data_IF_054299306457
#
_entry.id   IF_054299306457
#
_cell.length_a   1.000
_cell.length_b   1.000
_cell.length_c   1.000
_cell.angle_alpha   90.00
_cell.angle_beta   90.00
_cell.angle_gamma   90.00
#
_symmetry.space_group_name_H-M   'P 1'
#
loop_
_entity.id
_entity.type
_entity.pdbx_description
1 polymer ?
#
# COMPACT_ATOMS: atom_id res chain seq x y z
N UNK A 1 4.75 16.35 -19.35
CA UNK A 1 4.02 15.32 -18.60
C UNK A 1 2.41 15.68 -18.37
N UNK A 2 2.08 17.13 -18.41
CA UNK A 2 0.95 17.44 -19.30
C UNK A 2 -0.25 15.94 -19.43
N UNK A 3 -0.19 15.09 -21.08
CA UNK A 3 -1.08 14.41 -21.49
C UNK A 3 -0.84 12.84 -20.62
N UNK A 4 -0.18 12.75 -19.33
CA UNK A 4 -0.52 11.81 -18.28
C UNK A 4 -1.19 11.84 -17.58
N UNK A 5 -2.63 11.45 -17.46
CA UNK A 5 -3.84 11.80 -16.75
C UNK A 5 -4.01 10.13 -15.39
N UNK A 6 -3.97 9.96 -14.44
CA UNK A 6 -3.77 8.58 -13.90
C UNK A 6 -4.95 8.40 -14.15
N UNK A 7 -5.64 6.96 -14.38
CA UNK A 7 -6.70 5.87 -14.39
C UNK A 7 -7.28 6.52 -12.48
N UNK A 8 -8.35 6.23 -12.77
CA UNK A 8 -9.38 6.54 -11.27
C UNK A 8 -8.77 4.95 -10.38
N UNK A 9 -9.25 5.95 -9.06
CA UNK A 9 -8.79 4.75 -7.86
C UNK A 9 -9.27 4.24 -7.36
N UNK A 10 -9.12 3.31 -6.16
CA UNK A 10 -10.06 3.01 -5.15
C UNK A 10 -9.87 3.91 -4.01
N UNK A 11 -11.07 4.51 -3.19
CA UNK A 11 -10.79 5.28 -2.23
C UNK A 11 -11.82 4.69 -1.22
N UNK A 12 -11.09 4.28 -0.16
CA UNK A 12 -12.02 3.65 0.93
C UNK A 12 -11.61 4.76 2.48
N UNK A 13 -12.23 5.78 2.90
CA UNK A 13 -11.86 6.70 3.58
C UNK A 13 -11.24 6.77 4.86
N UNK A 14 -11.73 5.49 5.85
CA UNK A 14 -11.19 5.09 6.69
C UNK A 14 -10.12 4.26 6.34
N UNK A 15 -9.25 4.01 5.72
CA UNK A 15 -7.83 3.48 5.73
C UNK A 15 -6.83 4.67 5.62
N UNK A 16 -7.19 5.87 5.24
CA UNK A 16 -6.36 7.10 5.04
C UNK A 16 -6.37 8.01 6.26
N UNK A 17 -5.90 9.24 6.33
CA UNK A 17 -5.82 10.23 7.03
C UNK A 17 -7.16 11.12 6.10
N UNK A 18 -8.15 11.70 7.22
CA UNK A 18 -9.61 12.26 6.56
C UNK A 18 -9.21 13.50 6.18
N UNK A 19 -8.20 14.26 6.09
CA UNK A 19 -7.56 15.20 5.42
C UNK A 19 -7.45 15.16 3.72
N UNK A 20 -7.47 14.06 3.54
CA UNK A 20 -7.26 13.71 2.16
C UNK A 20 -8.88 13.46 1.48
N UNK A 21 -10.08 13.61 2.30
CA UNK A 21 -11.04 13.45 1.62
C UNK A 21 -11.25 14.67 0.07
N UNK A 22 -10.74 15.62 0.09
CA UNK A 22 -10.76 16.89 -0.54
C UNK A 22 -10.13 16.91 -2.07
N UNK A 23 -9.21 15.47 -2.00
CA UNK A 23 -8.59 15.16 -2.96
C UNK A 23 -9.06 14.42 -3.72
N UNK A 24 -10.06 13.21 -2.56
CA UNK A 24 -10.38 12.35 -3.96
C UNK A 24 -11.36 12.57 -4.76
N UNK A 25 -10.60 13.02 -6.09
CA UNK A 25 -11.88 13.64 -7.21
C UNK A 25 -12.09 12.37 -8.32
N UNK A 26 -11.22 11.73 -8.22
CA UNK A 26 -10.75 10.47 -9.15
C UNK A 26 -11.24 9.09 -8.90
N UNK A 27 -12.24 8.46 -8.40
CA UNK A 27 -12.41 7.49 -8.04
C UNK A 27 -13.65 6.76 -8.74
N UNK A 28 -13.10 4.96 -8.53
CA UNK A 28 -14.03 4.00 -8.76
C UNK A 28 -15.35 4.21 -8.21
N UNK A 29 -16.50 3.91 -8.69
CA UNK A 29 -17.78 4.39 -8.29
C UNK A 29 -18.09 3.10 -7.06
N UNK A 30 -18.80 3.21 -6.53
CA UNK A 30 -19.54 2.02 -5.71
C UNK A 30 -18.84 1.86 -4.30
N UNK A 31 -18.94 0.67 -3.81
CA UNK A 31 -18.75 -0.09 -2.36
C UNK A 31 -18.15 -1.36 -2.31
N UNK A 32 -19.09 -2.18 -3.32
CA UNK A 32 -18.80 -3.15 -3.75
C UNK A 32 -17.15 -3.70 -4.20
N UNK A 33 -16.29 -4.19 -3.00
CA UNK A 33 -14.92 -4.65 -3.08
C UNK A 33 -14.41 -6.02 -4.17
N UNK A 34 -15.49 -6.78 -4.69
CA UNK A 34 -15.13 -7.70 -5.93
C UNK A 34 -15.61 -6.67 -6.92
N UNK A 35 -16.43 -5.59 -6.74
CA UNK A 35 -16.08 -4.72 -8.43
C UNK A 35 -14.96 -4.11 -8.52
N UNK A 36 -14.83 -3.41 -7.67
CA UNK A 36 -13.59 -2.67 -7.31
C UNK A 36 -12.06 -4.09 -7.81
N UNK A 37 -11.95 -5.07 -7.24
CA UNK A 37 -11.22 -5.84 -7.64
C UNK A 37 -11.00 -6.46 -8.77
N UNK A 38 -11.66 -6.80 -10.15
CA UNK A 38 -12.33 -7.39 -11.18
C UNK A 38 -11.58 -5.84 -12.08
N UNK A 39 -12.39 -4.42 -11.54
CA UNK A 39 -11.73 -3.23 -12.11
C UNK A 39 -10.44 -3.31 -12.17
N UNK A 40 -9.11 -3.05 -11.40
CA UNK A 40 -8.14 -3.31 -11.35
C UNK A 40 -7.56 -4.27 -12.00
N UNK A 41 -8.13 -5.61 -12.15
CA UNK A 41 -7.50 -6.88 -12.82
C UNK A 41 -7.68 -6.72 -14.23
N UNK A 42 -8.61 -5.82 -14.58
CA UNK A 42 -9.04 -5.20 -16.31
C UNK A 42 -8.28 -4.24 -16.70
N UNK A 43 -8.18 -3.05 -15.71
CA UNK A 43 -6.92 -2.53 -16.33
C UNK A 43 -5.51 -2.76 -16.30
N UNK A 44 -5.15 -3.60 -15.54
CA UNK A 44 -3.46 -4.43 -15.80
C UNK A 44 -3.90 -5.17 -16.65
N UNK A 45 -5.09 -6.33 -17.11
CA UNK A 45 -4.70 -6.61 -18.84
C UNK A 45 -4.63 -5.79 -19.40
N UNK A 46 -5.59 -4.69 -19.48
CA UNK A 46 -5.96 -3.60 -20.67
C UNK A 46 -4.59 -2.53 -21.16
N UNK A 47 -4.07 -2.32 -19.76
CA UNK A 47 -2.31 -1.94 -20.11
C UNK A 47 -1.38 -3.12 -20.98
N UNK A 48 -1.58 -4.33 -20.07
CA UNK A 48 -0.81 -5.03 -20.92
C UNK A 48 -0.76 -5.40 -22.27
N UNK A 49 -2.37 -5.27 -22.54
CA UNK A 49 -2.05 -5.54 -24.06
C UNK A 49 -2.22 -4.60 -24.74
N UNK A 50 -2.72 -3.24 -24.52
CA UNK A 50 -2.58 -2.25 -25.19
C UNK A 50 -0.97 -1.58 -25.13
N UNK A 51 -0.15 -2.15 -24.79
CA UNK A 51 1.38 -2.08 -25.10
C UNK A 51 1.93 -2.91 -25.19
N UNK A 52 0.87 -4.16 -25.74
CA UNK A 52 2.04 -5.31 -25.89
C UNK A 52 2.88 -6.07 -24.86
N UNK A 53 3.03 -5.78 -24.00
CA UNK A 53 4.27 -6.07 -22.49
C UNK A 53 3.58 -7.58 -22.16
N UNK A 54 5.58 -8.09 -21.81
CA UNK A 54 5.37 -9.24 -21.51
C UNK A 54 5.21 -9.90 -20.22
N UNK A 55 6.02 -8.48 -19.49
CA UNK A 55 5.50 -8.40 -18.34
C UNK A 55 4.99 -7.38 -17.23
N UNK A 56 4.50 -7.08 -16.53
CA UNK A 56 3.72 -5.71 -15.75
C UNK A 56 4.23 -6.35 -14.03
N UNK A 57 4.68 -5.27 -13.51
CA UNK A 57 4.94 -4.83 -12.00
C UNK A 57 4.07 -4.20 -11.59
N UNK A 58 3.48 -3.99 -10.19
CA UNK A 58 2.72 -3.29 -9.81
C UNK A 58 3.41 -3.16 -8.56
N UNK A 59 3.26 -1.72 -7.86
CA UNK A 59 4.24 -0.74 -6.77
C UNK A 59 2.99 -0.34 -6.45
N UNK A 60 2.83 -0.22 -4.82
CA UNK A 60 2.53 1.18 -4.46
C UNK A 60 3.08 1.83 -3.96
N UNK A 61 3.01 3.20 -4.18
CA UNK A 61 3.32 4.54 -3.51
C UNK A 61 2.18 5.50 -3.45
N UNK A 62 1.08 5.02 -3.47
CA UNK A 62 0.19 5.71 -2.43
C UNK A 62 0.24 6.20 -0.99
N UNK A 63 -0.86 7.16 -0.46
CA UNK A 63 -0.57 7.35 1.15
C UNK A 63 -0.26 6.27 1.82
N UNK A 64 0.30 6.62 3.28
CA UNK A 64 0.18 5.26 4.41
C UNK A 64 -1.20 5.21 4.30
N UNK A 65 -1.57 3.85 4.48
CA UNK A 65 -3.14 2.92 5.23
C UNK A 65 -2.26 2.86 6.42
N UNK A 66 -3.78 2.64 7.85
CA UNK A 66 -3.40 2.40 9.16
C UNK A 66 -3.67 1.00 8.93
N UNK A 67 -3.04 -0.14 9.69
CA UNK A 67 -3.27 -1.15 9.92
C UNK A 67 -4.67 -1.91 9.67
N UNK A 68 -4.54 -3.45 9.21
CA UNK A 68 -5.92 -3.95 9.00
C UNK A 68 -5.75 -5.12 9.93
N UNK A 69 -7.13 -5.43 11.21
CA UNK A 69 -7.21 -6.42 11.75
C UNK A 69 -6.76 -7.78 11.17
N UNK A 70 -5.98 -9.01 11.65
CA UNK A 70 -5.60 -9.96 11.42
C UNK A 70 -6.64 -10.90 12.16
N UNK A 71 -7.36 -11.60 11.56
CA UNK A 71 -8.38 -12.41 12.28
C UNK A 71 -8.52 -13.88 11.29
N UNK A 72 -8.95 -14.81 12.00
CA UNK A 72 -9.56 -16.28 11.41
C UNK A 72 -10.92 -15.74 11.25
N UNK A 73 -10.77 -16.34 9.72
CA UNK A 73 -12.25 -16.16 8.82
C UNK A 73 -12.64 -15.43 8.25
N UNK A 74 -11.45 -14.07 8.76
CA UNK A 74 -11.38 -12.73 7.80
C UNK A 74 -10.18 -13.33 7.00
N UNK A 75 -8.64 -13.01 7.30
CA UNK A 75 -7.71 -12.88 6.02
C UNK A 75 -6.58 -13.37 6.49
N UNK A 76 -6.36 -14.79 6.81
CA UNK A 76 -5.68 -15.59 7.34
C UNK A 76 -5.29 -16.50 6.66
N UNK A 77 -5.83 -16.70 5.17
CA UNK A 77 -5.71 -17.66 4.28
C UNK A 77 -5.88 -16.91 3.05
N UNK A 78 -5.76 -17.18 1.87
CA UNK A 78 -5.85 -17.02 0.55
C UNK A 78 -7.43 -16.88 0.36
N UNK A 79 -7.98 -18.29 0.47
CA UNK A 79 -9.24 -18.70 0.52
C UNK A 79 -10.32 -17.58 1.49
N UNK A 80 -10.01 -17.35 2.48
CA UNK A 80 -10.57 -16.38 3.61
C UNK A 80 -10.73 -14.85 3.06
N UNK A 81 -9.22 -14.35 2.45
CA UNK A 81 -8.94 -13.10 2.03
C UNK A 81 -10.49 -12.62 0.74
N UNK A 82 -9.88 -13.80 -0.24
CA UNK A 82 -11.24 -13.69 -1.13
C UNK A 82 -12.56 -14.06 -0.97
N UNK A 83 -13.02 -14.32 -0.34
CA UNK A 83 -14.38 -14.78 0.63
C UNK A 83 -15.07 -13.15 1.31
N UNK A 84 -13.86 -12.50 1.93
CA UNK A 84 -14.09 -11.82 2.72
C UNK A 84 -14.35 -10.17 1.89
N UNK A 85 -13.31 -10.19 0.48
CA UNK A 85 -13.65 -9.15 -0.51
C UNK A 85 -15.00 -9.54 -1.81
N UNK A 86 -15.57 -10.61 -1.48
CA UNK A 86 -16.54 -10.81 -2.08
C UNK A 86 -17.77 -10.92 -1.37
N UNK A 87 -17.99 -10.92 -0.06
CA UNK A 87 -18.96 -10.40 0.93
C UNK A 87 -18.67 -8.83 0.94
N UNK A 88 -17.84 -7.92 0.34
CA UNK A 88 -17.66 -6.46 1.13
C UNK A 88 -17.45 -6.46 2.19
N UNK A 89 -16.93 -7.50 3.03
CA UNK A 89 -16.60 -7.50 4.54
C UNK A 89 -15.81 -5.59 4.73
N UNK A 90 -15.94 -5.37 6.03
CA UNK A 90 -15.34 -3.97 6.31
C UNK A 90 -14.18 -3.69 6.03
N UNK A 91 -13.35 -4.92 6.61
CA UNK A 91 -11.50 -4.49 7.34
C UNK A 91 -10.76 -5.44 5.74
N UNK A 92 -10.33 -4.98 4.79
CA UNK A 92 -9.77 -5.26 3.91
C UNK A 92 -8.67 -4.45 3.46
N UNK A 93 -7.23 -4.49 3.72
CA UNK A 93 -6.35 -4.57 2.24
C UNK A 93 -5.67 -5.95 2.15
N UNK A 94 -4.93 -6.29 1.35
CA UNK A 94 -4.17 -7.94 0.67
C UNK A 94 -2.56 -7.20 1.22
N UNK A 95 -1.88 -8.32 1.86
CA UNK A 95 -0.36 -8.02 1.67
C UNK A 95 -0.15 -8.84 0.85
N UNK A 96 0.75 -7.96 -0.16
CA UNK A 96 1.68 -8.41 -0.94
C UNK A 96 2.86 -7.99 -1.57
N UNK A 97 3.76 -8.30 -0.66
CA UNK A 97 5.44 -8.23 -0.62
C UNK A 97 5.66 -6.73 -0.44
N UNK A 98 6.28 -6.55 0.26
CA UNK A 98 7.15 -5.41 1.02
C UNK A 98 6.45 -4.30 1.92
N UNK A 99 7.01 -4.19 2.76
CA UNK A 99 6.58 -3.08 3.84
C UNK A 99 7.71 -2.08 3.75
N UNK A 100 7.26 -0.67 3.11
CA UNK A 100 7.91 0.73 3.70
C UNK A 100 8.86 0.44 2.69
N UNK A 101 8.83 1.94 2.10
CA UNK A 101 10.78 1.74 1.32
C UNK A 101 11.73 2.13 2.30
N UNK A 102 12.58 1.24 2.66
CA UNK A 102 13.69 2.22 3.56
C UNK A 102 14.69 3.16 2.48
N UNK A 103 14.05 3.94 2.97
CA UNK A 103 14.61 5.58 2.51
C UNK A 103 15.65 6.38 3.86
N UNK A 104 16.42 7.03 3.35
CA UNK A 104 17.34 8.06 4.45
C UNK A 104 18.13 7.39 5.40
N UNK A 105 17.30 7.96 6.26
CA UNK A 105 17.26 7.93 7.89
C UNK A 105 17.37 6.22 8.36
N UNK A 106 16.44 5.26 7.74
CA UNK A 106 16.65 4.02 7.67
C UNK A 106 17.07 2.96 7.71
N UNK A 107 17.43 3.75 5.97
CA UNK A 107 18.49 3.17 5.58
C UNK A 107 20.15 3.27 6.63
N UNK A 108 20.12 4.51 6.62
CA UNK A 108 21.63 4.67 7.24
C UNK A 108 21.92 4.33 8.88
N UNK A 109 20.62 4.04 9.68
CA UNK A 109 20.08 3.94 11.14
C UNK A 109 21.05 2.50 11.29
N UNK A 110 20.34 1.03 9.96
CA UNK A 110 20.15 0.23 9.79
C UNK A 110 21.53 -0.19 9.62
N UNK A 111 22.31 0.04 8.79
CA UNK A 111 23.96 -0.27 8.62
C UNK A 111 25.25 0.87 9.90
N UNK A 112 24.55 1.54 10.63
CA UNK A 112 25.24 2.26 11.79
C UNK A 112 24.76 1.28 12.58
N UNK A 113 23.63 0.97 13.28
CA UNK A 113 23.43 -0.50 14.27
C UNK A 113 24.51 -1.41 14.25
N UNK A 114 24.58 -2.26 12.87
CA UNK A 114 24.84 -3.08 12.14
C UNK A 114 26.37 -2.81 12.71
N UNK A 115 27.18 -1.66 12.15
CA UNK A 115 28.60 -1.80 12.48
C UNK A 115 29.17 -1.72 13.87
N UNK A 116 27.81 -1.10 14.69
CA UNK A 116 28.29 -0.57 16.33
C UNK A 116 27.90 -2.09 16.93
N UNK A 117 26.81 -2.77 17.19
CA UNK A 117 27.15 -4.18 17.25
C UNK A 117 28.49 -5.14 16.90
N UNK A 118 28.23 -5.09 15.97
CA UNK A 118 29.54 -5.98 14.96
C UNK A 118 31.18 -5.39 16.11
N UNK A 119 31.17 -3.94 16.03
CA UNK A 119 32.68 -3.71 16.97
C UNK A 119 32.20 -4.00 18.31
N UNK A 120 31.45 -4.55 18.86
CA UNK A 120 31.57 -5.02 20.30
C UNK A 120 30.79 -3.54 21.11
N UNK A 121 30.32 -2.88 20.53
CA UNK A 121 29.39 -1.86 21.38
C UNK A 121 27.92 -2.30 21.37
N UNK A 122 27.30 -1.51 22.47
CA UNK A 122 26.05 -1.75 22.87
C UNK A 122 25.59 -0.49 22.87
N UNK A 123 24.46 -0.37 21.80
CA UNK A 123 23.91 1.04 21.54
C UNK A 123 22.54 0.75 22.95
N UNK A 124 22.50 1.78 23.97
CA UNK A 124 21.95 1.73 24.79
C UNK A 124 20.83 2.14 24.96
N UNK A 125 20.58 3.24 24.01
CA UNK A 125 19.24 4.47 22.94
C UNK A 125 19.67 4.55 21.61
N UNK A 126 18.67 4.73 21.24
CA UNK A 126 18.54 5.55 19.73
C UNK A 126 17.06 6.07 19.82
N UNK A 127 17.33 7.51 19.68
CA UNK A 127 16.10 8.55 19.52
C UNK A 127 16.28 9.07 17.79
N UNK A 128 15.35 8.92 17.40
CA UNK A 128 14.86 9.36 15.83
C UNK A 128 13.96 10.27 15.23
N UNK A 129 14.03 11.42 15.36
CA UNK A 129 12.80 12.74 15.13
C UNK A 129 12.99 12.40 13.45
N UNK A 130 11.88 12.62 12.47
CA UNK A 130 11.55 13.80 11.31
C UNK A 130 10.57 14.51 11.45
N UNK A 131 10.37 15.49 10.83
CA UNK A 131 9.56 16.43 9.94
C UNK A 131 9.37 16.32 8.79
N UNK A 132 8.36 16.59 7.88
CA UNK A 132 8.20 16.85 6.78
C UNK A 132 6.87 17.52 6.70
N UNK A 133 7.23 18.55 5.56
CA UNK A 133 5.70 19.33 5.19
C UNK A 133 5.62 19.05 4.13
N UNK A 134 5.62 17.87 3.19
CA UNK A 134 4.71 17.38 2.38
C UNK A 134 3.77 16.82 2.36
N UNK A 135 2.80 16.33 1.18
CA UNK A 135 1.43 16.24 1.25
C UNK A 135 0.97 14.98 2.33
#
# INVERSE_FOLDING_TARGET
>A
MEPIVPMPSIYYPDFIAANQGDRANNVIPGADKKQHLEHIRQDIRNFKEKHDLECVIVLWTANTERYTDVTDGLNMTAEQVLASIEKSADEHNVFVGGDDFKSGQTKIKSALVDFLVSSGLKPESIVSYNHLGNN
#
